data_IF_546755422527
#
_entry.id   IF_546755422527
#
_cell.length_a   1.000
_cell.length_b   1.000
_cell.length_c   1.000
_cell.angle_alpha   90.00
_cell.angle_beta   90.00
_cell.angle_gamma   90.00
#
_symmetry.space_group_name_H-M   'P 1'
#
loop_
_entity.id
_entity.type
_entity.pdbx_description
1 polymer ?
#
# COMPACT_ATOMS: atom_id res chain seq x y z
N UNK A 1 45.39 -53.94 -25.53
CA UNK A 1 44.91 -53.69 -24.08
C UNK A 1 45.44 -52.86 -23.27
N UNK A 2 44.56 -51.50 -23.92
CA UNK A 2 44.88 -50.34 -22.86
C UNK A 2 43.41 -49.98 -22.97
N UNK A 3 42.75 -50.06 -21.95
CA UNK A 3 41.09 -49.31 -21.52
C UNK A 3 41.40 -47.85 -20.80
N UNK A 4 41.57 -46.77 -22.11
CA UNK A 4 41.32 -45.57 -22.04
C UNK A 4 39.71 -45.25 -21.15
N UNK A 5 40.15 -44.57 -19.70
CA UNK A 5 38.78 -43.90 -18.90
C UNK A 5 38.52 -42.87 -19.90
N UNK A 6 37.50 -42.59 -20.07
CA UNK A 6 36.93 -40.90 -20.39
C UNK A 6 36.60 -40.72 -18.77
N UNK A 7 37.03 -39.38 -18.31
CA UNK A 7 36.47 -38.77 -17.64
C UNK A 7 36.15 -37.63 -17.88
N UNK A 8 34.47 -37.99 -18.07
CA UNK A 8 33.18 -36.95 -18.24
C UNK A 8 33.42 -35.82 -17.36
N UNK A 9 33.82 -34.92 -17.28
CA UNK A 9 33.69 -33.11 -16.04
C UNK A 9 32.41 -32.91 -16.94
N UNK A 10 31.59 -33.29 -15.94
CA UNK A 10 30.66 -32.42 -15.95
C UNK A 10 30.13 -31.16 -15.12
N UNK A 11 30.10 -30.12 -15.56
CA UNK A 11 30.55 -28.85 -14.82
C UNK A 11 28.95 -28.56 -15.00
N UNK A 12 28.52 -28.27 -13.73
CA UNK A 12 27.31 -28.19 -13.08
C UNK A 12 27.55 -26.22 -13.28
N UNK A 13 26.53 -26.22 -14.26
CA UNK A 13 26.35 -24.68 -14.51
C UNK A 13 25.34 -24.16 -13.29
N UNK A 14 25.45 -24.07 -12.18
CA UNK A 14 24.45 -23.36 -11.22
C UNK A 14 24.21 -21.91 -11.22
N UNK A 15 23.08 -21.93 -12.21
CA UNK A 15 22.39 -20.76 -12.27
C UNK A 15 22.08 -20.36 -10.87
N UNK A 16 22.73 -19.60 -10.32
CA UNK A 16 22.20 -19.22 -8.85
C UNK A 16 20.85 -17.83 -9.29
N UNK A 17 19.46 -18.58 -9.35
CA UNK A 17 18.16 -17.36 -8.77
C UNK A 17 18.43 -16.42 -7.80
N UNK A 18 18.54 -15.35 -7.88
CA UNK A 18 18.66 -14.29 -7.14
C UNK A 18 17.07 -13.99 -7.11
N UNK A 19 16.63 -14.73 -5.91
CA UNK A 19 15.09 -14.23 -6.08
C UNK A 19 15.35 -13.06 -5.35
N UNK A 20 14.89 -11.88 -5.53
CA UNK A 20 14.35 -11.29 -5.41
C UNK A 20 13.29 -10.94 -4.26
N UNK A 21 13.23 -11.38 -3.11
CA UNK A 21 12.49 -11.17 -2.13
C UNK A 21 11.65 -9.98 -1.75
N UNK A 22 10.51 -9.95 -2.88
CA UNK A 22 10.24 -8.67 -2.43
C UNK A 22 9.54 -8.87 -1.12
N UNK A 23 9.87 -7.87 0.13
CA UNK A 23 9.22 -8.04 1.15
C UNK A 23 7.69 -8.06 1.62
N UNK A 24 6.74 -8.97 1.54
CA UNK A 24 5.60 -8.85 1.77
C UNK A 24 5.33 -8.21 2.91
N UNK A 25 4.51 -6.89 2.77
CA UNK A 25 3.48 -6.57 3.93
C UNK A 25 2.92 -7.75 4.74
N UNK A 26 2.97 -8.30 5.84
CA UNK A 26 2.65 -8.67 7.00
C UNK A 26 1.08 -7.83 7.88
N UNK A 27 -0.39 -7.41 6.96
CA UNK A 27 -1.22 -7.00 7.22
C UNK A 27 -2.08 -8.24 8.50
N UNK A 28 -1.42 -8.95 8.89
CA UNK A 28 -2.48 -10.36 9.67
C UNK A 28 -2.10 -9.34 11.35
N UNK A 29 -1.22 -8.53 11.36
CA UNK A 29 -0.78 -7.72 12.66
C UNK A 29 -1.20 -6.03 12.48
N UNK A 30 -2.09 -5.59 11.86
CA UNK A 30 -2.42 -4.24 11.16
C UNK A 30 -4.03 -5.00 11.64
N UNK A 31 -4.19 -3.15 12.64
CA UNK A 31 -4.98 -3.13 13.06
C UNK A 31 -6.12 -1.92 11.89
N UNK A 32 -7.73 -1.82 11.66
CA UNK A 32 -7.94 -1.20 10.72
C UNK A 32 -8.03 0.44 11.49
N UNK A 33 -7.86 1.40 10.64
CA UNK A 33 -8.28 2.63 11.13
C UNK A 33 -9.21 3.21 10.39
N UNK A 34 -9.50 3.10 9.59
CA UNK A 34 -11.13 3.23 8.60
C UNK A 34 -10.73 2.44 6.98
N UNK A 35 -12.55 1.95 7.11
CA UNK A 35 -12.85 1.33 5.81
C UNK A 35 -13.94 2.55 5.52
N UNK A 36 -13.69 2.64 3.71
CA UNK A 36 -14.75 3.38 2.81
C UNK A 36 -14.98 2.75 1.75
N UNK A 37 -16.36 2.08 1.64
CA UNK A 37 -16.66 1.19 0.74
C UNK A 37 -17.16 2.17 -0.94
N UNK A 38 -17.31 2.43 -1.94
CA UNK A 38 -17.11 2.24 -3.38
C UNK A 38 -17.52 1.96 -3.94
N UNK A 39 -18.84 1.52 -4.61
CA UNK A 39 -19.49 0.56 -5.43
C UNK A 39 -18.86 -0.83 -4.99
N UNK A 40 -18.15 -1.25 -6.02
CA UNK A 40 -17.91 -2.96 -5.62
C UNK A 40 -16.24 -2.72 -4.63
N UNK A 41 -15.69 -2.22 -4.52
CA UNK A 41 -14.45 -1.96 -3.96
C UNK A 41 -14.59 -1.10 -2.72
N UNK A 42 -13.80 -1.81 -1.28
CA UNK A 42 -13.58 -1.26 -0.26
C UNK A 42 -12.04 -0.82 0.50
N UNK A 43 -11.57 0.62 0.05
CA UNK A 43 -10.77 1.45 0.49
C UNK A 43 -10.69 1.18 2.25
N UNK A 44 -9.38 0.51 2.58
CA UNK A 44 -8.96 0.29 3.78
C UNK A 44 -7.90 0.78 4.35
N UNK A 45 -7.92 1.40 5.54
CA UNK A 45 -6.51 2.11 6.05
C UNK A 45 -6.10 1.01 7.24
N UNK A 46 -5.40 0.73 7.36
CA UNK A 46 -4.61 -0.40 7.96
C UNK A 46 -2.91 0.07 8.43
N UNK A 47 -2.91 0.15 10.09
CA UNK A 47 -1.67 0.53 10.75
C UNK A 47 -1.72 -0.05 11.88
N UNK A 48 -0.24 -0.31 12.78
CA UNK A 48 -0.46 -1.38 13.82
C UNK A 48 -1.05 -0.28 14.97
N UNK A 49 -1.00 0.72 15.03
CA UNK A 49 -2.12 1.30 16.62
C UNK A 49 -3.61 1.37 16.13
N UNK A 50 -4.35 0.76 15.00
CA UNK A 50 -5.49 1.32 14.50
C UNK A 50 -5.91 2.70 14.66
N UNK A 51 -5.09 3.56 14.70
CA UNK A 51 -5.16 5.39 14.57
C UNK A 51 -4.20 6.26 14.09
N UNK A 52 -4.75 7.05 13.62
CA UNK A 52 -3.85 7.97 13.25
C UNK A 52 -3.36 9.54 13.95
N UNK A 53 -2.13 9.69 13.87
CA UNK A 53 -1.55 10.38 14.82
C UNK A 53 -0.96 11.99 14.41
N UNK A 54 -0.84 12.93 14.75
CA UNK A 54 -0.27 14.24 14.76
C UNK A 54 1.26 13.91 14.52
N UNK A 55 1.87 14.51 13.43
CA UNK A 55 2.94 14.19 12.81
C UNK A 55 3.11 12.82 11.87
N UNK A 56 4.45 12.18 11.91
CA UNK A 56 4.56 11.65 10.73
C UNK A 56 4.06 10.11 11.03
N UNK A 57 3.18 9.57 10.31
CA UNK A 57 2.30 8.33 10.45
C UNK A 57 2.55 7.28 8.73
N UNK A 58 2.99 5.80 9.19
CA UNK A 58 3.21 4.93 8.06
C UNK A 58 1.69 4.15 8.52
N UNK A 59 1.14 3.74 7.17
CA UNK A 59 0.31 2.99 7.32
C UNK A 59 -0.18 2.12 5.79
N UNK A 60 -0.97 1.35 5.86
CA UNK A 60 -0.95 0.63 4.39
C UNK A 60 -2.39 0.83 4.07
N UNK A 61 -2.47 1.31 2.62
CA UNK A 61 -3.94 1.53 2.25
C UNK A 61 -4.19 0.20 1.44
N UNK A 62 -5.65 -0.32 1.19
CA UNK A 62 -5.43 -1.85 0.83
C UNK A 62 -6.88 -2.18 -0.05
N UNK A 63 -7.04 -2.03 -1.19
CA UNK A 63 -7.77 -2.14 -1.58
C UNK A 63 -9.14 -3.58 -2.19
N UNK A 64 -9.93 -3.85 -1.67
CA UNK A 64 -10.34 -5.06 -1.11
C UNK A 64 -11.92 -5.21 -2.34
N UNK A 65 -12.08 -6.57 -3.17
CA UNK A 65 -13.60 -6.63 -3.40
C UNK A 65 -14.49 -7.02 -2.08
N UNK A 66 -15.80 -7.08 -2.45
CA UNK A 66 -16.91 -7.61 -1.83
C UNK A 66 -16.60 -8.71 -1.13
N UNK A 67 -15.85 -9.16 -1.12
CA UNK A 67 -15.40 -10.89 -0.41
C UNK A 67 -14.24 -10.63 -0.10
N UNK A 68 -13.53 -9.11 0.36
CA UNK A 68 -12.80 -8.60 1.24
C UNK A 68 -11.32 -9.30 0.40
N UNK A 69 -11.05 -10.01 -0.65
CA UNK A 69 -9.65 -9.93 -1.25
C UNK A 69 -9.34 -8.84 -1.62
N UNK A 70 -7.72 -9.03 -1.82
CA UNK A 70 -6.96 -7.64 -2.15
C UNK A 70 -7.09 -7.87 -4.21
N UNK A 71 -7.57 -6.54 -4.37
CA UNK A 71 -7.67 -6.47 -5.81
C UNK A 71 -6.57 -5.63 -6.56
N UNK A 72 -6.17 -5.83 -7.77
CA UNK A 72 -4.97 -4.69 -8.65
C UNK A 72 -5.89 -3.43 -8.52
N UNK A 73 -5.81 -2.17 -8.64
CA UNK A 73 -6.28 -0.68 -8.98
C UNK A 73 -5.04 -0.49 -9.73
N UNK A 74 -4.14 -0.34 -9.98
CA UNK A 74 -2.98 0.16 -10.59
C UNK A 74 -2.37 0.83 -9.77
N UNK A 75 -1.96 2.30 -10.61
CA UNK A 75 -1.33 3.40 -9.66
C UNK A 75 -2.55 4.15 -8.95
N UNK A 76 -1.99 4.40 -7.47
CA UNK A 76 -2.48 5.08 -6.75
C UNK A 76 -2.13 6.61 -6.41
N UNK A 77 -3.11 7.47 -6.09
CA UNK A 77 -2.52 8.69 -5.48
C UNK A 77 -3.66 8.81 -4.18
N UNK A 78 -2.95 9.62 -3.02
CA UNK A 78 -3.77 10.05 -1.83
C UNK A 78 -3.28 10.91 -1.78
N UNK A 79 -4.51 11.89 -1.68
CA UNK A 79 -3.93 13.31 -0.95
C UNK A 79 -4.97 13.31 0.76
N UNK A 80 -4.03 14.11 1.37
CA UNK A 80 -5.08 14.82 2.58
C UNK A 80 -5.22 16.49 2.24
N UNK A 81 -6.10 16.78 2.85
CA UNK A 81 -6.40 18.39 3.58
C UNK A 81 -7.12 18.13 5.06
N UNK A 82 -6.73 19.64 5.36
CA UNK A 82 -7.96 19.87 7.02
C UNK A 82 -8.73 21.14 6.67
N UNK A 83 -9.94 21.28 6.46
CA UNK A 83 -10.50 22.72 6.06
C UNK A 83 -10.35 23.13 7.88
N UNK A 84 -9.91 24.46 7.89
CA UNK A 84 -10.12 25.38 9.15
C UNK A 84 -11.21 26.75 8.82
N UNK A 85 -11.80 27.10 9.59
CA UNK A 85 -13.07 28.22 9.71
C UNK A 85 -11.86 29.58 8.87
N UNK A 86 -11.98 30.11 8.54
CA UNK A 86 -11.50 31.53 8.27
C UNK A 86 -9.71 31.24 7.65
N UNK A 87 -9.35 30.30 7.59
CA UNK A 87 -7.79 29.70 6.82
C UNK A 87 -7.92 29.38 6.27
N UNK A 88 -6.94 29.47 4.86
CA UNK A 88 -6.40 28.30 3.96
C UNK A 88 -6.56 27.27 4.12
N UNK A 89 -6.97 26.03 3.57
CA UNK A 89 -7.11 24.27 3.62
C UNK A 89 -5.67 24.24 3.93
N UNK A 90 -5.08 23.51 5.25
CA UNK A 90 -3.92 22.48 4.93
C UNK A 90 -3.75 21.28 4.37
N UNK A 91 -2.72 21.30 3.25
CA UNK A 91 -2.87 20.01 3.04
C UNK A 91 -1.36 18.92 4.17
N UNK A 92 -1.84 17.88 3.83
CA UNK A 92 -0.99 16.70 4.54
C UNK A 92 0.30 16.38 3.46
N UNK A 93 1.72 16.17 3.93
CA UNK A 93 2.35 15.91 3.13
C UNK A 93 2.28 14.06 2.80
N UNK A 94 1.80 13.21 1.81
CA UNK A 94 1.75 12.18 1.96
C UNK A 94 2.69 11.29 0.53
N UNK A 95 3.05 10.32 0.69
CA UNK A 95 4.21 9.65 -0.27
C UNK A 95 3.38 8.61 -0.30
N UNK A 96 3.31 7.74 -1.35
CA UNK A 96 2.44 6.48 -1.34
C UNK A 96 3.30 5.69 -2.59
N UNK A 97 3.20 4.54 -1.98
CA UNK A 97 4.44 3.60 -2.65
C UNK A 97 3.80 2.15 -2.94
N UNK A 98 3.47 1.53 -3.79
CA UNK A 98 3.33 0.04 -4.18
C UNK A 98 4.18 -0.92 -3.25
N UNK A 99 3.53 -2.33 -2.43
CA UNK A 99 4.16 -3.17 -1.50
C UNK A 99 4.62 -4.38 -2.68
N UNK A 100 4.16 -4.34 -3.95
CA UNK A 100 4.41 -5.52 -5.01
C UNK A 100 3.27 -6.59 -4.73
N UNK A 101 2.00 -6.38 -3.51
CA UNK A 101 1.51 -7.32 -3.23
C UNK A 101 0.09 -6.60 -4.02
N UNK A 102 -0.88 -7.00 -4.51
CA UNK A 102 -1.75 -6.81 -5.88
C UNK A 102 -2.96 -5.99 -4.41
N UNK A 103 -2.96 -4.84 -4.77
CA UNK A 103 -4.43 -3.68 -4.17
C UNK A 103 -3.57 -3.20 -2.56
N UNK A 104 -2.17 -3.62 -2.68
CA UNK A 104 -2.14 -3.12 -1.25
C UNK A 104 -0.67 -1.70 -1.54
N UNK A 105 -0.65 -0.83 -0.74
CA UNK A 105 0.23 0.12 -1.05
C UNK A 105 0.79 0.56 0.51
N UNK A 106 2.00 1.04 0.35
CA UNK A 106 2.50 1.52 1.71
C UNK A 106 2.32 3.34 1.61
N UNK A 107 2.23 4.02 2.73
CA UNK A 107 1.43 5.49 2.88
C UNK A 107 2.98 6.03 3.87
N UNK A 108 3.31 7.20 3.75
CA UNK A 108 4.00 7.72 4.72
C UNK A 108 3.60 9.20 4.34
N UNK A 109 3.14 9.88 5.79
CA UNK A 109 2.00 10.43 5.59
C UNK A 109 2.33 11.63 6.83
N UNK A 110 2.47 12.88 6.84
CA UNK A 110 2.90 13.79 7.93
C UNK A 110 1.54 14.68 8.52
N UNK A 111 1.18 14.94 9.00
CA UNK A 111 -0.06 15.39 9.75
C UNK A 111 0.48 16.72 10.90
N UNK A 112 -0.14 17.82 10.48
CA UNK A 112 0.37 19.07 11.13
C UNK A 112 -0.15 18.84 12.40
N UNK A 113 -1.53 18.90 12.14
CA UNK A 113 -2.47 18.92 13.78
C UNK A 113 -2.91 17.85 13.84
N UNK A 114 -4.10 17.44 14.75
CA UNK A 114 -4.92 16.76 15.17
C UNK A 114 -6.27 17.32 14.98
N UNK A 115 -7.31 16.60 14.12
CA UNK A 115 -8.84 16.58 13.41
C UNK A 115 -9.09 15.76 12.72
N UNK A 116 -10.07 16.25 12.40
CA UNK A 116 -10.60 16.02 10.97
C UNK A 116 -10.00 16.28 9.83
N UNK A 117 -9.47 14.67 9.36
CA UNK A 117 -9.04 14.99 7.75
C UNK A 117 -9.82 14.62 6.43
N UNK A 118 -9.84 15.36 5.55
CA UNK A 118 -10.25 14.71 4.50
C UNK A 118 -9.18 14.51 3.61
N UNK A 119 -9.55 12.69 3.30
CA UNK A 119 -8.34 11.68 1.97
C UNK A 119 -9.10 12.17 0.91
N UNK A 120 -8.58 12.01 0.12
CA UNK A 120 -8.93 11.94 -1.47
C UNK A 120 -7.84 10.75 -1.95
N UNK A 121 -8.52 9.75 -2.98
CA UNK A 121 -8.12 8.75 -3.15
C UNK A 121 -7.95 8.80 -4.23
N UNK A 122 -7.54 8.62 -5.18
CA UNK A 122 -7.92 8.56 -6.78
C UNK A 122 -6.91 7.00 -7.22
N UNK A 123 -7.48 6.26 -8.58
CA UNK A 123 -6.94 4.97 -8.63
C UNK A 123 -6.99 5.06 -10.34
N UNK A 124 -5.78 4.37 -11.18
CA UNK A 124 -5.89 3.87 -12.66
C UNK A 124 -5.37 2.68 -12.86
N UNK A 125 -6.33 1.85 -13.33
CA UNK A 125 -5.72 0.35 -13.67
C UNK A 125 -6.66 -0.63 -14.65
N UNK A 126 -6.62 -1.59 -14.05
CA UNK A 126 -7.31 -2.94 -14.63
C UNK A 126 -8.92 -2.35 -14.97
N UNK A 127 -8.99 -2.24 -13.23
CA UNK A 127 -10.66 -1.60 -12.94
C UNK A 127 -11.41 -0.32 -13.55
N UNK A 128 -10.31 0.45 -14.72
CA UNK A 128 -10.61 1.77 -15.01
C UNK A 128 -9.98 2.97 -13.73
N UNK A 129 -10.47 3.94 -14.28
CA UNK A 129 -10.26 5.38 -13.24
C UNK A 129 -10.84 5.15 -11.95
N UNK A 130 -10.67 5.19 -11.27
CA UNK A 130 -11.79 6.08 -9.88
C UNK A 130 -11.01 6.83 -8.95
N UNK A 131 -11.72 7.14 -8.40
CA UNK A 131 -11.43 8.32 -7.15
C UNK A 131 -12.66 8.08 -6.16
N UNK A 132 -12.52 8.92 -4.87
CA UNK A 132 -13.26 9.19 -3.60
C UNK A 132 -12.32 9.30 -2.54
N UNK A 133 -13.50 10.11 -1.88
CA UNK A 133 -13.22 11.16 -0.79
C UNK A 133 -13.48 10.36 0.78
N UNK A 134 -12.88 10.76 1.91
CA UNK A 134 -13.36 10.42 2.83
C UNK A 134 -12.66 11.12 4.21
N UNK A 135 -13.71 11.29 5.25
CA UNK A 135 -13.29 11.70 6.70
C UNK A 135 -12.31 10.79 7.03
N UNK A 136 -11.35 11.23 8.11
CA UNK A 136 -10.68 10.46 9.23
C UNK A 136 -10.23 10.62 10.31
N UNK A 137 -10.37 10.82 10.98
CA UNK A 137 -9.59 11.62 12.63
C UNK A 137 -7.82 11.19 12.98
N UNK A 138 -7.18 11.93 12.86
CA UNK A 138 -6.11 12.11 13.43
C UNK A 138 -5.95 12.32 15.33
N UNK A 139 -5.40 12.14 15.55
CA UNK A 139 -5.04 12.05 16.91
C UNK A 139 -4.04 12.72 17.84
#
# INVERSE_FOLDING_TARGET
MKKLSAFSLMLFLILGFTSCSAKRVDTENLREVATHVVGDVAIVLLNRTGELKQGQNEFIVQFRDQKGQPINVGSVQLGSSMSMPSMAPMSGDSEITPTGQSGTYRVKSNFAMSGAWHFTVSWNGPLGPGSTAFNSNVR
#
